data_IF_969319120450
#
_entry.id   IF_969319120450
#
_cell.length_a   1.000
_cell.length_b   1.000
_cell.length_c   1.000
_cell.angle_alpha   90.00
_cell.angle_beta   90.00
_cell.angle_gamma   90.00
#
_symmetry.space_group_name_H-M   'P 1'
#
loop_
_entity.id
_entity.type
_entity.pdbx_description
1 polymer ?
#
# COMPACT_ATOMS: atom_id res chain seq x y z
N UNK A 1 9.98 -28.38 -22.78
CA UNK A 1 10.12 -27.37 -21.62
C UNK A 1 10.86 -27.09 -21.32
N UNK A 2 11.76 -25.87 -21.31
CA UNK A 2 13.55 -25.32 -20.65
C UNK A 2 13.64 -26.32 -19.25
N UNK A 3 14.72 -26.58 -18.99
CA UNK A 3 14.89 -27.07 -17.80
C UNK A 3 14.74 -25.81 -16.72
N UNK A 4 15.57 -24.78 -17.03
CA UNK A 4 15.24 -23.56 -16.38
C UNK A 4 13.51 -22.91 -15.85
N UNK A 5 13.00 -23.13 -16.99
CA UNK A 5 11.61 -22.64 -16.87
C UNK A 5 10.76 -23.18 -15.66
N UNK A 6 11.10 -25.11 -15.68
CA UNK A 6 10.66 -25.62 -14.88
C UNK A 6 10.92 -25.33 -13.36
N UNK A 7 12.45 -25.19 -13.14
CA UNK A 7 12.63 -24.42 -11.95
C UNK A 7 12.03 -23.14 -11.48
N UNK A 8 12.04 -22.47 -12.50
CA UNK A 8 12.06 -21.35 -12.40
C UNK A 8 9.98 -21.44 -11.48
N UNK A 9 9.25 -22.22 -12.20
CA UNK A 9 8.18 -22.40 -12.05
C UNK A 9 7.88 -23.02 -10.69
N UNK A 10 8.79 -23.95 -10.30
CA UNK A 10 9.08 -24.99 -8.60
C UNK A 10 8.84 -23.76 -7.88
N UNK A 11 10.17 -23.11 -7.77
CA UNK A 11 10.63 -21.92 -6.64
C UNK A 11 9.44 -20.55 -6.74
N UNK A 12 8.55 -20.07 -8.11
CA UNK A 12 7.39 -19.41 -7.90
C UNK A 12 5.90 -20.79 -6.86
N UNK A 13 6.26 -21.52 -7.42
CA UNK A 13 4.91 -22.41 -6.87
C UNK A 13 5.32 -22.40 -4.62
N UNK A 14 6.73 -22.92 -4.75
CA UNK A 14 7.22 -22.88 -3.28
C UNK A 14 6.94 -21.82 -2.44
N UNK A 15 7.62 -20.82 -2.90
CA UNK A 15 7.74 -19.38 -2.37
C UNK A 15 5.88 -18.76 -2.20
N UNK A 16 4.92 -19.66 -3.54
CA UNK A 16 3.24 -19.12 -3.01
C UNK A 16 3.00 -20.11 -1.85
N UNK A 17 3.46 -21.02 -1.72
CA UNK A 17 2.85 -21.81 -0.65
C UNK A 17 3.39 -21.59 0.35
N UNK A 18 5.13 -21.34 0.67
CA UNK A 18 5.69 -20.59 2.01
C UNK A 18 4.41 -18.99 2.36
N UNK A 19 4.31 -18.53 1.29
CA UNK A 19 3.54 -16.72 1.91
C UNK A 19 1.57 -17.55 2.01
N UNK A 20 1.28 -18.41 1.44
CA UNK A 20 -0.17 -18.75 2.27
C UNK A 20 0.26 -19.17 3.15
N UNK A 21 0.87 -20.05 3.50
CA UNK A 21 1.37 -20.71 5.04
C UNK A 21 1.79 -19.60 6.02
N UNK A 22 2.11 -18.47 5.64
CA UNK A 22 2.45 -17.29 7.12
C UNK A 22 1.49 -16.70 6.81
N UNK A 23 0.54 -16.14 5.60
CA UNK A 23 -0.83 -15.58 6.09
C UNK A 23 -1.74 -16.54 7.00
N UNK A 24 -1.94 -17.47 6.65
CA UNK A 24 -2.50 -18.88 7.08
C UNK A 24 -2.17 -18.44 8.68
N UNK A 25 -0.73 -19.11 9.03
CA UNK A 25 -0.18 -18.56 10.67
C UNK A 25 -0.50 -17.18 11.04
N UNK A 26 -0.22 -15.95 10.30
CA UNK A 26 -0.89 -14.52 10.98
C UNK A 26 -2.69 -14.74 11.01
N UNK A 27 -3.16 -15.27 10.18
CA UNK A 27 -4.62 -15.12 10.49
C UNK A 27 -4.93 -15.89 12.00
N UNK A 28 -4.47 -17.14 12.53
CA UNK A 28 -4.74 -18.03 13.62
C UNK A 28 -3.73 -17.15 14.62
N UNK A 29 -3.22 -16.68 14.63
CA UNK A 29 -2.48 -15.60 15.73
C UNK A 29 -2.86 -14.29 15.97
N UNK A 30 -4.36 -14.09 14.83
CA UNK A 30 -4.70 -13.34 15.35
C UNK A 30 -6.00 -13.27 15.88
N UNK A 31 -6.57 -14.26 15.59
CA UNK A 31 -7.89 -15.88 16.22
C UNK A 31 -7.07 -15.66 17.48
N UNK A 32 -6.54 -15.87 18.18
CA UNK A 32 -6.00 -16.28 19.59
C UNK A 32 -5.58 -14.91 20.23
N UNK A 33 -5.42 -13.72 19.39
CA UNK A 33 -4.91 -12.31 20.06
C UNK A 33 -5.97 -11.68 20.87
N UNK A 34 -7.49 -11.27 19.29
CA UNK A 34 -8.42 -10.85 19.31
C UNK A 34 -10.11 -11.24 19.38
N UNK A 35 -10.39 -12.64 19.63
CA UNK A 35 -11.13 -13.09 19.62
C UNK A 35 -11.75 -14.09 18.44
N UNK A 36 -12.57 -14.68 18.06
CA UNK A 36 -12.99 -15.68 17.14
C UNK A 36 -13.84 -14.67 16.36
N UNK A 37 -14.42 -13.63 16.39
CA UNK A 37 -15.40 -13.10 15.17
C UNK A 37 -14.74 -12.18 14.37
N UNK A 38 -13.54 -11.71 14.64
CA UNK A 38 -13.18 -10.56 14.00
C UNK A 38 -12.25 -11.29 12.67
N UNK A 39 -11.63 -12.23 12.81
CA UNK A 39 -10.69 -13.25 12.03
C UNK A 39 -11.93 -14.28 11.05
N UNK A 40 -12.94 -13.77 11.12
CA UNK A 40 -14.08 -14.90 10.58
C UNK A 40 -14.69 -13.83 9.27
N UNK A 41 -14.98 -12.72 9.62
CA UNK A 41 -14.84 -11.42 8.54
C UNK A 41 -13.77 -11.51 7.79
N UNK A 42 -12.48 -11.40 8.07
CA UNK A 42 -11.07 -10.95 7.54
C UNK A 42 -10.78 -12.71 6.61
N UNK A 43 -11.03 -13.83 7.25
CA UNK A 43 -11.09 -15.16 6.68
C UNK A 43 -12.16 -15.57 5.29
N UNK A 44 -12.93 -14.69 5.66
CA UNK A 44 -13.81 -14.72 4.51
C UNK A 44 -13.75 -13.92 3.34
N UNK A 45 -12.81 -12.79 3.34
CA UNK A 45 -12.21 -11.81 2.56
C UNK A 45 -11.21 -12.27 1.80
N UNK A 46 -10.27 -12.97 2.60
CA UNK A 46 -8.68 -13.57 1.96
C UNK A 46 -9.37 -14.77 1.40
N UNK A 47 -9.95 -15.43 2.06
CA UNK A 47 -10.33 -17.04 0.86
C UNK A 47 -10.81 -16.76 -0.12
N UNK A 48 -12.18 -15.50 -0.36
CA UNK A 48 -12.67 -14.90 -1.55
C UNK A 48 -11.60 -14.15 -2.75
N UNK A 49 -10.97 -13.51 -1.77
CA UNK A 49 -9.64 -12.61 -2.83
C UNK A 49 -8.84 -13.58 -2.85
N UNK A 50 -8.37 -14.83 -2.67
CA UNK A 50 -7.62 -15.43 -3.11
C UNK A 50 -7.94 -16.83 -4.26
N UNK A 51 -9.39 -17.48 -3.92
CA UNK A 51 -10.26 -18.25 -4.88
C UNK A 51 -10.74 -16.72 -5.94
N UNK A 52 -10.91 -15.55 -6.29
CA UNK A 52 -10.84 -14.59 -7.09
C UNK A 52 -9.31 -14.26 -7.91
N UNK A 53 -8.71 -14.57 -7.19
CA UNK A 53 -7.16 -14.47 -7.94
C UNK A 53 -6.62 -15.37 -8.65
N UNK A 54 -6.78 -16.91 -8.09
CA UNK A 54 -6.76 -17.87 -8.07
C UNK A 54 -7.54 -18.40 -9.53
N UNK A 55 -8.42 -18.04 -9.67
CA UNK A 55 -9.54 -18.87 -11.01
C UNK A 55 -9.91 -17.61 -11.92
N UNK A 56 -9.00 -17.01 -12.81
CA UNK A 56 -9.08 -16.18 -14.11
C UNK A 56 -10.10 -16.25 -14.76
N UNK A 57 -11.28 -17.08 -14.66
CA UNK A 57 -12.32 -17.23 -15.41
C UNK A 57 -13.84 -16.08 -15.75
N UNK A 58 -13.76 -15.90 -14.45
CA UNK A 58 -15.47 -14.68 -14.09
C UNK A 58 -15.38 -13.41 -13.65
N UNK A 59 -14.16 -12.69 -13.95
CA UNK A 59 -13.89 -11.33 -13.44
C UNK A 59 -14.10 -10.44 -14.92
N UNK A 60 -14.80 -9.61 -14.49
CA UNK A 60 -15.20 -8.68 -15.42
C UNK A 60 -14.75 -8.42 -16.87
N UNK A 61 -14.61 -8.11 -18.12
CA UNK A 61 -14.03 -7.75 -19.12
C UNK A 61 -12.56 -6.91 -19.03
N UNK A 62 -12.61 -5.88 -17.71
CA UNK A 62 -11.76 -5.11 -17.29
C UNK A 62 -10.66 -5.64 -16.42
N UNK A 63 -10.97 -7.18 -16.15
CA UNK A 63 -9.72 -8.13 -15.45
C UNK A 63 -9.63 -8.69 -16.80
N UNK A 64 -9.86 -9.14 -17.75
CA UNK A 64 -9.40 -10.21 -18.83
C UNK A 64 -8.03 -9.82 -19.15
N UNK A 65 -7.70 -8.41 -19.24
CA UNK A 65 -6.18 -7.43 -19.58
C UNK A 65 -5.38 -7.64 -18.75
N UNK A 66 -5.38 -7.98 -17.43
CA UNK A 66 -4.41 -8.92 -16.26
C UNK A 66 -3.77 -10.08 -16.78
N UNK A 67 -3.72 -10.63 -18.08
CA UNK A 67 -3.03 -11.50 -17.86
C UNK A 67 -1.84 -12.04 -16.83
N UNK A 68 -1.69 -11.77 -15.38
CA UNK A 68 -0.50 -11.48 -14.24
C UNK A 68 0.49 -12.83 -14.23
N UNK A 69 -0.20 -14.01 -14.65
CA UNK A 69 0.92 -15.48 -15.05
C UNK A 69 1.52 -15.45 -16.31
N UNK A 70 1.04 -14.85 -17.35
CA UNK A 70 1.81 -15.12 -18.39
C UNK A 70 2.94 -13.58 -18.73
N UNK A 71 2.67 -12.73 -18.55
CA UNK A 71 3.61 -11.59 -18.88
C UNK A 71 4.61 -11.25 -17.79
N UNK A 72 4.38 -11.92 -16.50
CA UNK A 72 5.56 -11.68 -15.83
C UNK A 72 7.04 -12.63 -15.97
N UNK A 73 6.30 -13.78 -16.50
CA UNK A 73 7.62 -14.49 -16.76
C UNK A 73 8.35 -14.03 -18.15
N UNK A 74 8.03 -13.59 -19.32
CA UNK A 74 7.91 -12.98 -20.80
C UNK A 74 8.96 -11.99 -21.31
N UNK A 75 8.30 -11.40 -20.38
CA UNK A 75 7.95 -9.75 -21.01
C UNK A 75 8.63 -8.62 -19.41
N UNK A 76 10.31 -8.46 -19.94
CA UNK A 76 10.70 -7.34 -18.80
C UNK A 76 10.75 -5.55 -19.01
N UNK A 77 9.27 -5.25 -19.74
CA UNK A 77 9.31 -4.46 -19.80
C UNK A 77 7.65 -4.22 -19.13
N UNK A 78 7.65 -3.68 -17.50
CA UNK A 78 6.62 -3.25 -16.96
C UNK A 78 5.76 -2.13 -17.78
N UNK A 79 4.22 -2.39 -17.69
CA UNK A 79 3.96 -1.29 -18.37
C UNK A 79 4.10 0.41 -18.06
N UNK A 80 3.84 0.69 -18.94
CA UNK A 80 4.54 2.18 -18.51
C UNK A 80 2.95 2.69 -18.43
N UNK A 81 2.94 2.84 -16.61
CA UNK A 81 1.87 3.21 -16.33
C UNK A 81 1.50 4.99 -16.14
N UNK A 82 2.61 5.43 -16.69
CA UNK A 82 2.75 6.72 -16.30
C UNK A 82 2.87 7.51 -17.57
N UNK A 83 2.38 8.69 -18.01
CA UNK A 83 2.00 9.83 -18.85
C UNK A 83 3.38 10.30 -19.06
N UNK A 84 4.15 10.11 -18.89
CA UNK A 84 5.96 10.63 -18.64
C UNK A 84 6.85 9.15 -18.23
N UNK A 85 8.25 9.49 -18.66
CA UNK A 85 9.33 9.01 -18.56
C UNK A 85 9.94 9.72 -17.15
N UNK A 86 9.35 9.09 -15.91
CA UNK A 86 9.89 9.50 -13.94
C UNK A 86 11.13 8.53 -14.29
N UNK A 87 12.25 8.90 -13.39
CA UNK A 87 13.62 8.66 -12.69
C UNK A 87 13.16 8.00 -11.91
N UNK A 88 13.12 6.27 -11.46
CA UNK A 88 13.05 5.48 -10.57
C UNK A 88 14.63 4.47 -10.85
N UNK A 89 15.37 4.58 -9.67
CA UNK A 89 16.62 3.70 -9.70
C UNK A 89 16.25 2.74 -8.73
N UNK A 90 15.32 2.26 -8.33
CA UNK A 90 14.64 1.18 -7.25
C UNK A 90 13.53 0.58 -7.84
N UNK A 91 13.77 -0.91 -7.62
CA UNK A 91 12.62 -1.98 -8.25
C UNK A 91 11.14 -1.22 -7.67
N UNK A 92 10.77 -1.40 -8.66
CA UNK A 92 9.33 -0.97 -8.60
C UNK A 92 8.24 -2.19 -7.86
N UNK A 93 8.08 -1.65 -6.57
CA UNK A 93 7.35 -2.02 -5.69
C UNK A 93 5.53 -1.70 -5.60
N UNK A 94 5.36 -0.18 -5.85
CA UNK A 94 4.32 0.29 -6.26
C UNK A 94 3.54 -0.30 -7.52
N UNK A 95 3.41 -0.32 -9.27
CA UNK A 95 2.92 -0.52 -10.23
C UNK A 95 2.12 -1.96 -9.77
N UNK A 96 2.17 -2.88 -9.11
CA UNK A 96 1.38 -3.74 -8.90
C UNK A 96 0.00 -3.68 -8.39
N UNK A 97 0.09 -2.50 -7.98
CA UNK A 97 -1.58 -1.65 -6.65
C UNK A 97 -2.13 -1.43 -7.91
N UNK A 98 -1.29 -0.40 -8.93
CA UNK A 98 -2.07 0.38 -9.89
C UNK A 98 -4.03 -0.04 -10.22
N UNK A 99 -3.71 -1.62 -10.88
CA UNK A 99 -5.48 -1.96 -10.61
C UNK A 99 -6.16 -1.63 -9.63
N UNK A 100 -5.50 -1.94 -8.35
CA UNK A 100 -6.76 -2.03 -7.30
C UNK A 100 -7.09 -0.09 -7.08
N UNK A 101 -6.07 0.59 -7.36
CA UNK A 101 -6.37 2.23 -6.94
C UNK A 101 -7.17 2.46 -8.40
N UNK A 102 -7.22 2.24 -9.75
CA UNK A 102 -7.97 2.49 -10.91
C UNK A 102 -9.66 2.01 -10.51
N UNK A 103 -10.05 0.46 -9.99
CA UNK A 103 -11.25 0.15 -9.63
C UNK A 103 -11.44 1.50 -8.51
N UNK A 104 -10.87 1.73 -7.16
CA UNK A 104 -11.00 2.42 -5.91
C UNK A 104 -11.52 3.59 -7.03
N UNK A 105 -11.43 4.28 -7.45
CA UNK A 105 -10.81 6.27 -8.45
C UNK A 105 -12.09 6.16 -9.18
N UNK A 106 -12.57 4.60 -9.70
CA UNK A 106 -13.48 4.21 -10.85
C UNK A 106 -14.70 4.55 -10.30
N UNK A 107 -14.70 3.12 -8.73
CA UNK A 107 -15.68 3.07 -7.72
C UNK A 107 -16.66 4.40 -6.93
N UNK A 108 -15.70 4.78 -6.97
CA UNK A 108 -16.08 6.18 -5.95
C UNK A 108 -16.05 7.44 -6.62
N UNK A 109 -15.78 7.67 -7.57
CA UNK A 109 -15.73 8.64 -8.72
C UNK A 109 -14.61 10.08 -8.15
N UNK A 110 -13.53 9.10 -7.56
CA UNK A 110 -12.43 9.81 -6.91
C UNK A 110 -11.86 11.09 -8.43
N UNK A 111 -11.29 10.44 -9.43
CA UNK A 111 -10.95 11.19 -10.07
C UNK A 111 -11.81 13.12 -10.79
N UNK A 112 -13.28 13.14 -10.27
CA UNK A 112 -13.57 14.06 -9.96
C UNK A 112 -13.72 15.59 -9.32
N UNK A 113 -13.35 14.89 -8.21
CA UNK A 113 -13.41 15.44 -7.17
C UNK A 113 -12.17 16.21 -6.06
N UNK A 114 -12.58 17.00 -6.05
CA UNK A 114 -11.55 18.34 -4.98
C UNK A 114 -11.03 17.02 -3.55
N UNK A 115 -9.84 16.34 -3.83
CA UNK A 115 -9.19 15.66 -2.65
C UNK A 115 -8.13 15.76 -1.99
N UNK A 116 -8.44 16.35 -0.50
CA UNK A 116 -6.75 16.23 -0.13
C UNK A 116 -6.17 14.62 0.30
N UNK A 117 -5.32 14.52 0.06
CA UNK A 117 -4.49 13.41 -0.42
C UNK A 117 -3.34 13.65 0.55
N UNK A 118 -3.29 12.35 1.30
CA UNK A 118 -1.67 12.60 2.42
C UNK A 118 -1.04 11.20 1.72
N UNK A 119 0.07 11.15 1.63
CA UNK A 119 1.03 10.03 1.32
C UNK A 119 2.11 9.87 2.55
N UNK A 120 2.57 9.07 3.22
CA UNK A 120 3.30 8.82 4.78
C UNK A 120 4.28 7.85 3.94
N UNK A 121 5.65 7.78 3.43
CA UNK A 121 6.37 6.85 2.63
C UNK A 121 6.59 7.15 1.03
N UNK A 122 7.47 8.23 1.09
CA UNK A 122 7.18 8.48 -0.59
C UNK A 122 7.87 7.69 -1.68
N UNK A 123 8.98 7.09 -0.63
CA UNK A 123 10.45 7.21 -1.46
C UNK A 123 10.72 7.75 -2.89
N UNK A 124 11.18 7.47 -4.12
CA UNK A 124 11.06 7.98 -5.18
C UNK A 124 9.99 8.16 -5.74
N UNK A 125 8.43 8.45 -5.72
CA UNK A 125 7.65 9.14 -5.66
C UNK A 125 6.42 8.75 -6.53
N UNK A 126 6.84 6.95 -6.99
CA UNK A 126 6.03 6.47 -7.98
C UNK A 126 4.54 6.39 -7.22
N UNK A 127 4.33 6.14 -6.55
CA UNK A 127 2.73 6.28 -5.85
C UNK A 127 2.44 7.46 -6.12
N UNK A 128 3.35 8.85 -5.72
CA UNK A 128 3.15 10.17 -5.65
C UNK A 128 2.76 10.57 -6.94
N UNK A 129 3.82 10.23 -8.24
CA UNK A 129 3.44 11.07 -9.28
C UNK A 129 2.50 10.38 -9.91
N UNK A 130 2.03 8.59 -9.42
CA UNK A 130 0.50 8.40 -10.21
C UNK A 130 -0.59 9.04 -9.85
N UNK A 131 -0.69 9.01 -8.47
CA UNK A 131 -1.61 10.33 -7.72
C UNK A 131 -1.99 11.95 -8.66
N UNK A 132 -0.54 12.34 -8.52
CA UNK A 132 -0.96 13.43 -9.36
C UNK A 132 -1.65 13.75 -10.38
N UNK A 133 -0.85 12.51 -11.77
CA UNK A 133 -1.47 12.40 -12.95
C UNK A 133 -2.62 11.43 -12.86
N UNK A 134 -3.28 10.71 -11.76
CA UNK A 134 -4.20 10.39 -12.16
C UNK A 134 -5.74 11.06 -11.59
N UNK A 135 -5.30 12.08 -10.47
CA UNK A 135 -6.58 13.21 -9.62
C UNK A 135 -6.04 14.44 -9.48
N UNK A 136 -6.31 14.91 -10.68
CA UNK A 136 -6.22 16.22 -11.52
C UNK A 136 -6.29 17.49 -10.46
N UNK A 137 -7.48 17.16 -10.00
CA UNK A 137 -7.97 18.33 -8.63
C UNK A 137 -7.44 17.73 -7.27
N UNK A 138 -6.36 16.97 -7.40
CA UNK A 138 -6.16 16.26 -5.42
C UNK A 138 -5.21 17.39 -5.15
N UNK A 139 -4.91 18.07 -3.99
CA UNK A 139 -3.95 18.72 -3.12
C UNK A 139 -3.14 17.68 -2.41
N UNK A 140 -1.77 17.30 -2.96
CA UNK A 140 -1.12 16.26 -1.92
C UNK A 140 -0.21 16.54 -0.97
N UNK A 141 0.05 15.78 -0.03
CA UNK A 141 0.39 16.00 1.13
C UNK A 141 1.69 14.73 1.01
N UNK A 142 2.86 15.13 0.74
CA UNK A 142 4.12 14.15 0.50
C UNK A 142 4.80 14.18 1.97
N UNK A 143 4.85 12.61 2.66
CA UNK A 143 5.38 12.82 4.18
C UNK A 143 6.61 11.63 4.25
N UNK A 144 7.87 11.78 4.22
CA UNK A 144 8.83 11.06 4.05
C UNK A 144 10.07 11.76 4.69
N UNK A 145 10.89 11.26 5.89
CA UNK A 145 12.10 11.75 6.27
C UNK A 145 13.63 12.00 4.74
N UNK A 146 13.51 10.81 4.14
CA UNK A 146 14.11 10.85 3.00
C UNK A 146 15.88 10.16 3.75
N UNK A 147 15.66 9.85 4.88
CA UNK A 147 16.81 9.64 4.92
C UNK A 147 17.09 7.94 5.65
N UNK A 148 18.15 7.05 6.35
CA UNK A 148 17.95 6.22 6.80
C UNK A 148 17.26 6.36 8.51
N UNK A 149 16.93 5.17 8.85
CA UNK A 149 16.47 4.92 10.21
C UNK A 149 16.60 3.86 10.81
N UNK A 150 16.69 3.51 11.99
CA UNK A 150 17.38 2.51 12.38
C UNK A 150 16.45 0.83 12.69
N UNK A 151 15.44 1.02 12.02
CA UNK A 151 14.50 -0.24 11.32
C UNK A 151 15.02 -0.53 9.97
N UNK A 152 16.24 -1.00 9.29
CA UNK A 152 16.52 -0.47 8.07
C UNK A 152 17.43 -1.77 7.82
N UNK A 153 16.83 -3.09 6.97
CA UNK A 153 17.56 -3.98 6.55
C UNK A 153 18.73 -4.03 5.85
N UNK A 154 20.00 -4.54 5.69
CA UNK A 154 21.40 -4.60 5.19
C UNK A 154 21.02 -4.00 3.72
N UNK A 155 19.43 -4.73 2.89
CA UNK A 155 19.55 -4.22 1.37
C UNK A 155 19.06 -3.18 1.75
N UNK A 156 18.77 -2.05 2.62
CA UNK A 156 18.32 -1.10 2.47
C UNK A 156 19.40 -0.24 2.86
N UNK A 157 20.57 -0.41 3.86
CA UNK A 157 21.91 0.23 3.54
C UNK A 157 22.42 0.56 3.02
N UNK A 158 22.38 0.25 1.52
CA UNK A 158 22.97 0.28 0.56
C UNK A 158 22.14 1.48 -0.37
N UNK A 159 20.83 1.87 -0.23
CA UNK A 159 20.50 3.13 -0.71
C UNK A 159 20.89 4.39 -0.59
N UNK A 160 21.05 5.34 -1.74
CA UNK A 160 21.50 6.57 -1.24
C UNK A 160 20.25 7.28 -1.10
N UNK A 161 20.07 8.02 -0.04
CA UNK A 161 18.87 8.83 0.13
C UNK A 161 18.74 10.10 -0.06
N UNK A 162 19.84 10.66 -0.41
CA UNK A 162 20.15 11.84 -1.27
C UNK A 162 19.18 12.00 -2.69
N UNK A 163 20.28 10.67 -3.37
CA UNK A 163 19.46 10.86 -5.00
C UNK A 163 18.11 10.17 -4.55
N UNK A 164 17.46 9.78 -3.64
CA UNK A 164 16.13 9.31 -3.69
C UNK A 164 15.35 10.74 -3.48
N UNK A 165 15.77 11.28 -2.52
CA UNK A 165 14.83 12.75 -2.93
C UNK A 165 15.16 13.67 -3.50
N UNK A 166 16.32 13.66 -4.59
CA UNK A 166 16.58 14.24 -6.22
C UNK A 166 15.66 13.80 -6.66
N UNK A 167 15.11 12.49 -6.76
CA UNK A 167 14.71 11.51 -7.77
C UNK A 167 13.00 12.20 -7.81
N UNK A 168 12.75 12.04 -5.90
CA UNK A 168 11.29 12.51 -5.84
C UNK A 168 10.88 13.68 -6.10
N UNK A 169 11.85 14.78 -5.43
CA UNK A 169 11.56 15.89 -6.06
C UNK A 169 11.30 16.43 -7.84
N UNK A 170 12.54 15.70 -8.70
CA UNK A 170 12.28 15.88 -9.92
C UNK A 170 11.40 15.41 -10.60
N UNK A 171 10.99 14.01 -10.21
CA UNK A 171 9.67 13.23 -9.99
C UNK A 171 8.22 14.55 -10.36
N UNK A 172 7.70 14.53 -9.17
CA UNK A 172 7.03 15.66 -8.59
C UNK A 172 6.92 17.10 -9.22
N UNK A 173 8.06 17.98 -9.88
CA UNK A 173 8.40 19.18 -10.08
C UNK A 173 7.17 19.85 -11.13
N UNK A 174 7.28 18.84 -12.33
CA UNK A 174 6.09 19.58 -13.01
C UNK A 174 4.46 19.86 -12.63
N UNK A 175 4.39 19.16 -11.19
CA UNK A 175 2.97 19.29 -10.28
C UNK A 175 2.66 20.47 -9.27
N UNK A 176 3.75 21.66 -9.94
CA UNK A 176 3.89 22.35 -8.99
C UNK A 176 2.67 23.08 -8.51
N UNK A 177 2.50 23.74 -7.28
CA UNK A 177 1.21 24.29 -6.97
C UNK A 177 0.00 22.97 -6.54
N UNK A 178 0.14 21.81 -6.74
CA UNK A 178 -0.54 21.20 -6.27
C UNK A 178 -0.41 19.89 -5.27
N UNK A 179 0.69 20.47 -4.39
CA UNK A 179 1.46 19.10 -3.54
C UNK A 179 2.31 20.09 -2.44
N UNK A 180 2.74 19.35 -1.30
CA UNK A 180 3.72 19.88 -0.50
C UNK A 180 4.53 18.48 -0.11
N UNK A 181 5.91 19.15 0.11
CA UNK A 181 6.97 17.81 0.66
C UNK A 181 6.95 18.38 1.98
N UNK A 182 7.08 17.21 3.19
CA UNK A 182 7.41 17.22 4.14
C UNK A 182 8.35 16.54 4.57
N UNK A 183 9.84 16.78 4.68
CA UNK A 183 11.30 15.80 4.72
C UNK A 183 10.99 15.72 6.20
N UNK A 184 9.99 15.05 6.72
CA UNK A 184 10.08 14.40 8.39
C UNK A 184 9.52 13.03 8.33
N UNK A 185 9.70 12.70 9.94
CA UNK A 185 8.38 11.41 10.17
C UNK A 185 6.84 11.90 10.66
N UNK A 186 6.40 11.13 9.87
CA UNK A 186 5.07 10.75 10.18
C UNK A 186 4.36 11.33 11.82
N UNK A 187 4.89 11.34 12.82
CA UNK A 187 4.79 11.78 13.99
C UNK A 187 4.72 13.44 13.59
N UNK A 188 6.19 13.97 13.19
CA UNK A 188 6.72 14.96 13.85
C UNK A 188 5.67 16.20 12.51
N UNK A 189 5.01 15.36 11.48
CA UNK A 189 4.12 15.88 10.84
C UNK A 189 3.16 16.29 11.28
N UNK A 190 2.42 14.87 12.56
CA UNK A 190 1.20 15.24 12.61
C UNK A 190 1.02 16.07 14.06
N UNK A 191 2.35 16.49 14.59
CA UNK A 191 2.21 16.70 15.94
C UNK A 191 2.76 18.53 15.37
N UNK A 192 2.27 18.91 13.96
CA UNK A 192 2.72 20.40 13.59
C UNK A 192 1.17 20.66 13.11
N UNK A 193 0.70 19.70 12.01
CA UNK A 193 -0.74 19.88 11.71
C UNK A 193 -1.44 20.36 12.56
N UNK A 194 -2.48 21.13 11.63
CA UNK A 194 -3.68 22.26 12.31
C UNK A 194 -4.81 20.96 12.64
N UNK A 195 -5.86 20.52 13.43
CA UNK A 195 -6.32 19.32 13.93
C UNK A 195 -7.64 19.83 12.73
N UNK A 196 -7.74 20.65 12.44
CA UNK A 196 -8.54 21.35 11.26
C UNK A 196 -8.58 20.38 10.03
N UNK A 197 -7.32 20.46 9.64
CA UNK A 197 -7.09 19.41 8.17
C UNK A 197 -7.28 18.68 8.20
N UNK A 198 -7.80 18.00 7.10
CA UNK A 198 -8.39 16.66 7.30
C UNK A 198 -8.24 16.42 5.46
N UNK A 199 -8.39 15.17 5.36
CA UNK A 199 -7.47 14.67 4.40
C UNK A 199 -9.09 13.46 4.09
N UNK A 200 -9.55 13.16 2.30
CA UNK A 200 -10.41 12.18 1.81
C UNK A 200 -9.58 10.50 1.30
N UNK A 201 -8.30 10.57 1.02
CA UNK A 201 -7.54 9.73 1.11
C UNK A 201 -6.05 9.56 1.25
N UNK A 202 -5.87 8.81 2.19
CA UNK A 202 -4.43 8.63 3.03
C UNK A 202 -4.02 7.07 2.19
N UNK A 203 -2.88 7.20 2.36
CA UNK A 203 -1.64 6.04 1.44
C UNK A 203 -0.83 5.84 3.10
N UNK A 204 -0.27 5.26 3.67
CA UNK A 204 0.44 4.63 4.30
C UNK A 204 1.04 3.40 3.89
N UNK A 205 2.50 3.92 3.46
CA UNK A 205 3.76 3.16 3.54
C UNK A 205 4.94 3.74 3.82
N UNK A 206 5.00 3.94 4.98
CA UNK A 206 6.40 4.29 5.54
C UNK A 206 6.98 3.25 6.09
N UNK A 207 7.48 3.48 7.86
CA UNK A 207 7.50 2.26 8.14
C UNK A 207 6.78 1.02 8.58
N UNK A 208 7.72 -0.34 8.44
CA UNK A 208 6.98 -1.43 8.58
C UNK A 208 6.25 -2.34 9.87
N UNK A 209 6.96 -1.59 10.94
CA UNK A 209 6.92 -1.65 12.40
C UNK A 209 5.51 -1.40 12.61
N UNK A 210 5.10 -2.48 13.10
CA UNK A 210 3.79 -2.82 13.86
C UNK A 210 3.17 -1.63 15.12
N UNK A 211 3.93 -1.00 15.46
CA UNK A 211 3.90 0.19 16.26
C UNK A 211 3.80 1.73 15.56
N UNK A 212 5.06 1.67 14.55
CA UNK A 212 4.40 2.49 14.19
C UNK A 212 3.24 2.72 12.75
N UNK A 213 3.34 1.33 12.20
CA UNK A 213 1.93 1.41 11.70
C UNK A 213 0.67 2.20 12.50
N UNK A 214 0.89 1.27 13.49
CA UNK A 214 -0.72 1.52 14.18
C UNK A 214 -0.80 2.75 14.88
N UNK A 215 0.18 3.39 15.33
CA UNK A 215 0.53 4.78 15.45
C UNK A 215 -0.06 6.18 14.16
N UNK A 216 0.71 5.40 13.04
CA UNK A 216 -0.01 6.36 12.62
C UNK A 216 -1.44 6.48 11.77
N UNK A 217 -1.94 4.78 11.81
CA UNK A 217 -3.18 4.47 11.50
C UNK A 217 -4.02 5.67 12.81
N UNK A 218 -3.65 5.88 13.61
CA UNK A 218 -4.51 6.55 15.31
C UNK A 218 -4.32 7.80 14.67
N UNK A 219 -2.96 8.29 13.92
CA UNK A 219 -3.16 9.49 13.73
C UNK A 219 -3.83 10.42 12.37
N UNK A 220 -3.66 9.40 11.03
CA UNK A 220 -4.83 9.75 10.54
C UNK A 220 -6.13 9.88 10.69
N UNK A 221 -7.16 8.64 11.43
CA UNK A 221 -7.83 8.47 11.88
C UNK A 221 -8.68 10.22 12.44
N UNK A 222 -7.63 10.85 13.21
CA UNK A 222 -8.01 11.98 13.88
C UNK A 222 -8.22 12.70 12.30
N UNK A 223 -7.60 13.18 11.27
CA UNK A 223 -7.69 13.81 10.53
C UNK A 223 -8.24 12.94 9.01
N UNK A 224 -8.79 11.96 9.17
CA UNK A 224 -9.43 11.45 7.80
C UNK A 224 -10.87 12.16 8.15
N UNK A 225 -11.92 12.18 7.06
CA UNK A 225 -12.73 12.55 6.66
C UNK A 225 -14.11 11.29 6.75
N UNK A 226 -14.96 11.49 6.79
CA UNK A 226 -16.31 10.35 7.05
C UNK A 226 -16.66 10.39 5.31
N UNK A 227 -16.53 9.02 5.00
CA UNK A 227 -16.17 8.70 3.79
C UNK A 227 -15.16 9.03 3.07
N UNK A 228 -13.64 8.89 3.85
CA UNK A 228 -12.11 9.00 3.42
C UNK A 228 -11.99 8.09 3.10
N UNK A 229 -10.86 7.52 2.69
CA UNK A 229 -10.07 6.11 3.01
C UNK A 229 -8.87 6.18 3.24
N UNK A 230 -8.77 5.51 3.63
CA UNK A 230 -7.29 4.73 4.52
C UNK A 230 -6.86 3.10 3.33
N UNK A 231 -5.53 3.31 2.58
CA UNK A 231 -4.93 2.38 2.44
C UNK A 231 -3.63 2.37 3.22
N UNK A 232 -3.85 1.26 3.84
CA UNK A 232 -2.37 0.49 3.98
C UNK A 232 -1.35 -0.62 3.15
N UNK A 233 -0.47 0.08 3.11
CA UNK A 233 0.46 -1.20 2.17
C UNK A 233 0.96 -2.15 2.65
N UNK A 234 1.33 -3.62 2.31
CA UNK A 234 2.13 -4.27 3.31
C UNK A 234 1.23 -4.63 4.13
N UNK A 235 0.52 -5.53 4.08
CA UNK A 235 -0.73 -5.73 5.02
C UNK A 235 -0.11 -7.12 5.48
N UNK A 236 -0.12 -7.64 4.22
CA UNK A 236 0.88 -9.46 5.02
C UNK A 236 2.26 -9.23 4.39
N UNK A 237 3.28 -8.22 4.59
CA UNK A 237 4.47 -7.78 4.78
C UNK A 237 5.07 -8.48 6.13
N UNK A 238 6.25 -9.71 6.42
CA UNK A 238 6.52 -10.68 7.19
C UNK A 238 7.72 -10.42 7.46
N UNK A 239 8.81 -9.77 7.06
CA UNK A 239 10.40 -10.18 6.40
C UNK A 239 11.33 -10.01 7.79
N UNK A 240 10.17 -9.33 9.36
CA UNK A 240 10.75 -8.74 10.81
C UNK A 240 10.76 -10.75 11.06
N UNK A 241 11.95 -11.30 11.82
CA UNK A 241 11.83 -12.27 12.80
C UNK A 241 11.08 -12.45 13.52
N UNK A 242 10.44 -11.03 14.58
CA UNK A 242 9.67 -11.33 15.48
C UNK A 242 8.40 -10.71 14.78
N UNK A 243 7.35 -11.55 15.11
CA UNK A 243 6.37 -12.14 14.26
C UNK A 243 5.95 -10.69 14.24
N UNK A 244 5.41 -10.02 15.71
CA UNK A 244 4.52 -9.08 16.44
C UNK A 244 5.11 -8.31 15.73
N UNK A 245 5.89 -7.76 15.11
CA UNK A 245 6.64 -6.05 14.84
C UNK A 245 6.34 -6.10 13.25
N UNK A 246 5.60 -7.36 12.20
CA UNK A 246 5.17 -7.20 11.29
C UNK A 246 3.92 -5.99 11.25
N UNK A 247 3.57 -5.17 9.86
CA UNK A 247 2.88 -4.23 9.94
C UNK A 247 1.30 -4.97 10.49
N UNK A 248 0.51 -6.25 9.72
CA UNK A 248 -0.46 -6.63 9.94
C UNK A 248 -0.73 -6.74 11.39
N UNK A 249 -0.36 -6.49 12.53
CA UNK A 249 -0.40 -6.56 13.56
C UNK A 249 -0.80 -5.10 14.22
N UNK A 250 -0.32 -4.23 13.71
CA UNK A 250 -0.54 -3.07 13.66
C UNK A 250 -2.07 -1.96 13.38
N UNK A 251 -1.65 -2.51 11.93
CA UNK A 251 -3.16 -2.44 11.29
C UNK A 251 -4.85 -3.66 11.56
N UNK A 252 -4.45 -4.59 12.28
CA UNK A 252 -5.45 -5.19 12.71
C UNK A 252 -5.82 -4.79 14.21
N UNK A 253 -4.85 -4.48 14.64
CA UNK A 253 -5.36 -3.90 16.26
C UNK A 253 -6.12 -2.62 16.09
N UNK A 254 -5.70 -1.57 15.26
CA UNK A 254 -6.40 -0.44 14.81
C UNK A 254 -7.63 -1.03 14.32
N UNK A 255 -7.99 -1.88 13.75
CA UNK A 255 -9.29 -2.07 12.72
C UNK A 255 -9.87 -2.80 14.16
N UNK A 256 -9.37 -3.47 14.61
CA UNK A 256 -10.38 -3.91 15.83
C UNK A 256 -10.73 -2.90 17.11
N UNK A 257 -9.79 -2.17 16.62
CA UNK A 257 -10.71 -0.72 18.10
C UNK A 257 -11.34 -0.46 17.34
N UNK A 258 -11.20 -0.10 15.84
CA UNK A 258 -12.13 0.92 15.34
C UNK A 258 -13.03 0.11 14.16
N UNK A 259 -13.58 -0.82 14.49
CA UNK A 259 -14.13 -1.62 13.60
C UNK A 259 -15.70 -1.09 12.81
N UNK A 260 -16.32 -0.60 13.80
CA UNK A 260 -17.87 -0.05 13.98
C UNK A 260 -17.59 1.65 13.13
N UNK A 261 -16.01 2.03 12.81
CA UNK A 261 -16.19 3.53 12.21
C UNK A 261 -15.96 3.18 11.04
N UNK A 262 -15.50 1.92 10.40
CA UNK A 262 -14.13 1.87 8.97
C UNK A 262 -15.45 0.25 8.56
N UNK A 263 -15.29 0.05 7.33
CA UNK A 263 -15.43 -0.41 6.25
C UNK A 263 -14.43 -1.02 5.36
N UNK A 264 -14.19 -2.34 5.08
CA UNK A 264 -13.06 -2.66 4.82
C UNK A 264 -13.77 -2.68 2.63
N UNK A 265 -13.09 -2.07 1.95
CA UNK A 265 -13.47 -1.76 0.80
C UNK A 265 -12.35 -3.00 -0.52
N UNK A 266 -11.38 -3.15 0.28
CA UNK A 266 -10.69 -4.10 -0.36
C UNK A 266 -9.42 -4.98 0.97
N UNK A 267 -9.03 -5.75 0.52
CA UNK A 267 -8.08 -6.67 1.26
C UNK A 267 -7.19 -7.61 0.26
N UNK A 268 -5.87 -7.45 -0.04
CA UNK A 268 -4.86 -8.26 0.03
C UNK A 268 -3.71 -7.42 0.28
N UNK A 269 -2.82 -7.15 -0.46
CA UNK A 269 -1.34 -6.94 0.12
C UNK A 269 -1.47 -5.67 0.69
N UNK A 270 -2.33 -5.03 0.05
CA UNK A 270 -2.79 -3.89 0.76
C UNK A 270 -4.63 -4.01 1.18
N UNK A 271 -5.08 -3.27 2.44
CA UNK A 271 -5.85 -3.30 3.05
C UNK A 271 -6.33 -1.14 2.76
N UNK A 272 -7.66 -1.92 1.94
CA UNK A 272 -8.64 0.08 2.14
C UNK A 272 -9.58 -0.29 3.15
N UNK A 273 -9.54 0.63 3.76
CA UNK A 273 -10.41 0.74 4.75
C UNK A 273 -11.06 1.96 4.18
N UNK A 274 -12.73 2.31 4.29
CA UNK A 274 -13.59 3.35 4.28
C UNK A 274 -13.91 4.26 5.50
N UNK A 275 -13.67 5.09 6.22
CA UNK A 275 -14.57 5.76 7.34
C UNK A 275 -16.16 5.68 7.06
N UNK A 276 -16.62 5.42 8.02
CA UNK A 276 -18.12 5.64 8.04
C UNK A 276 -18.98 6.80 8.91
N UNK A 277 -18.15 7.27 10.04
CA UNK A 277 -18.48 7.66 11.02
C UNK A 277 -17.11 8.91 10.91
#
# INVERSE_FOLDING_TARGET
MNKLKIRLLKNYYQNKFKYIKEKIKLMFTSLNKYGLLFPFELSGHLLISEIIFSKPKKLSAEYQDFNFSKNMITDTKTPNYYKKNYQFDYMDSFSLNIFIWKSLFKKFELKNSNINYLEIGCFEGRSSVYILEQLEKAYCYFVDPFKEYDEMTESTHQKNFTSIFENFSNNVQEFDGRYEIHQSTSDLFFNRLNISQKFDLVYVDGSHLSEDVYRDAINVDKHLNKGGFIIFDDFFWFWYDERNDNPFFGITKFLYENKKNYKTVYLGDQLILRKQV
#
